data_IF_949530053192
#
_entry.id   IF_949530053192
#
_cell.length_a   1.000
_cell.length_b   1.000
_cell.length_c   1.000
_cell.angle_alpha   90.00
_cell.angle_beta   90.00
_cell.angle_gamma   90.00
#
_symmetry.space_group_name_H-M   'P 1'
#
loop_
_entity.id
_entity.type
_entity.pdbx_description
1 polymer ?
#
# COMPACT_ATOMS: atom_id res chain seq x y z
N UNK A 1 -41.21 -6.92 40.67
CA UNK A 1 -39.61 -5.74 40.13
C UNK A 1 -39.15 -6.47 39.53
N UNK A 2 -38.71 -6.76 38.47
CA UNK A 2 -37.96 -7.42 37.30
C UNK A 2 -37.55 -6.26 36.48
N UNK A 3 -36.03 -6.52 36.05
CA UNK A 3 -35.71 -5.79 35.43
C UNK A 3 -35.33 -5.86 34.11
N UNK A 4 -36.35 -5.19 33.24
CA UNK A 4 -35.55 -5.54 31.35
C UNK A 4 -34.55 -4.90 31.59
N UNK A 5 -33.76 -5.28 30.35
CA UNK A 5 -32.91 -4.50 29.54
C UNK A 5 -32.46 -5.91 28.28
N UNK A 6 -32.61 -6.29 27.33
CA UNK A 6 -32.62 -5.89 26.05
C UNK A 6 -31.31 -5.90 25.29
N UNK A 7 -31.82 -6.98 24.76
CA UNK A 7 -30.80 -7.36 23.95
C UNK A 7 -30.29 -6.68 22.54
N UNK A 8 -29.38 -6.19 22.18
CA UNK A 8 -28.54 -5.27 21.66
C UNK A 8 -28.14 -6.43 20.27
N UNK A 9 -29.34 -6.02 19.56
CA UNK A 9 -29.37 -7.05 18.00
C UNK A 9 -28.58 -6.00 16.72
N UNK A 10 -27.77 -6.03 16.44
CA UNK A 10 -26.65 -5.40 15.46
C UNK A 10 -27.38 -4.91 13.64
N UNK A 11 -28.43 -5.78 13.21
CA UNK A 11 -29.09 -5.37 12.39
C UNK A 11 -30.43 -5.09 12.20
N UNK A 12 -31.12 -4.04 12.98
CA UNK A 12 -32.30 -3.51 12.78
C UNK A 12 -32.34 -1.59 13.18
N UNK A 13 -31.82 -1.13 12.12
CA UNK A 13 -32.44 0.22 12.43
C UNK A 13 -32.10 0.99 10.78
N UNK A 14 -33.27 0.84 9.72
CA UNK A 14 -33.09 1.55 8.37
C UNK A 14 -33.79 2.86 8.95
N UNK A 15 -33.01 3.58 8.22
CA UNK A 15 -33.71 5.20 7.11
C UNK A 15 -33.31 6.18 8.60
N UNK A 16 -32.11 7.36 8.01
CA UNK A 16 -32.07 8.43 8.57
C UNK A 16 -30.74 8.90 7.35
N UNK A 17 -31.10 10.40 6.99
CA UNK A 17 -30.46 10.63 5.86
C UNK A 17 -29.13 10.12 4.99
N UNK A 18 -28.99 9.79 4.07
CA UNK A 18 -27.82 9.95 3.14
C UNK A 18 -26.58 11.35 3.12
N UNK A 19 -25.57 11.78 4.40
CA UNK A 19 -24.51 12.82 4.46
C UNK A 19 -23.88 11.64 3.73
N UNK A 20 -23.34 12.54 2.42
CA UNK A 20 -22.28 12.15 1.77
C UNK A 20 -21.14 12.25 1.93
N UNK A 21 -20.11 11.90 2.84
CA UNK A 21 -19.02 12.04 3.42
C UNK A 21 -17.95 12.09 2.52
N UNK A 22 -17.62 12.72 1.51
CA UNK A 22 -16.88 12.62 0.80
C UNK A 22 -15.57 13.80 1.35
N UNK A 23 -14.23 12.30 1.70
CA UNK A 23 -13.04 12.73 2.47
C UNK A 23 -12.52 12.70 0.97
N UNK A 24 -12.37 13.60 0.72
CA UNK A 24 -11.16 14.48 -0.47
C UNK A 24 -9.92 14.99 0.95
N UNK A 25 -8.88 14.81 0.66
CA UNK A 25 -7.47 15.41 1.71
C UNK A 25 -7.22 16.80 0.87
N UNK A 26 -8.22 17.33 0.60
CA UNK A 26 -7.97 19.18 -0.49
C UNK A 26 -8.88 19.81 0.11
N UNK A 27 -10.09 19.79 1.00
CA UNK A 27 -10.98 20.29 1.62
C UNK A 27 -10.72 21.76 2.92
N UNK A 28 -9.12 21.26 2.84
CA UNK A 28 -8.93 22.30 4.08
C UNK A 28 -9.30 24.18 3.36
N UNK A 29 -10.22 24.65 4.55
CA UNK A 29 -10.88 26.04 4.48
C UNK A 29 -9.98 26.64 4.77
N UNK A 30 -9.46 27.20 3.01
CA UNK A 30 -8.22 28.55 3.21
C UNK A 30 -9.17 29.49 2.99
N UNK A 31 -10.30 29.49 3.88
CA UNK A 31 -11.18 30.51 3.05
C UNK A 31 -11.57 32.22 3.21
N UNK A 32 -9.84 32.15 3.83
CA UNK A 32 -9.47 34.18 3.78
C UNK A 32 -8.72 34.21 2.84
N UNK A 33 -7.83 33.05 2.06
CA UNK A 33 -6.99 33.63 0.90
C UNK A 33 -8.26 33.58 -0.42
N UNK A 34 -9.36 33.24 -0.31
CA UNK A 34 -9.92 32.64 -1.31
C UNK A 34 -10.31 34.35 -1.91
N UNK A 35 -10.86 35.58 -0.94
CA UNK A 35 -11.47 36.51 -1.12
C UNK A 35 -10.29 37.50 -1.88
N UNK A 36 -9.15 37.41 -1.78
CA UNK A 36 -7.50 37.70 -2.24
C UNK A 36 -7.51 37.49 -3.74
N UNK A 37 -7.42 36.25 -3.68
CA UNK A 37 -7.03 35.72 -5.39
C UNK A 37 -8.12 35.53 -6.00
N UNK A 38 -9.40 35.65 -5.44
CA UNK A 38 -10.77 36.34 -6.53
C UNK A 38 -10.84 37.94 -6.85
N UNK A 39 -10.47 38.36 -6.21
CA UNK A 39 -9.91 39.97 -5.94
C UNK A 39 -8.63 39.93 -7.03
N UNK A 40 -7.82 39.38 -7.15
CA UNK A 40 -6.70 39.87 -8.17
C UNK A 40 -7.15 38.96 -9.45
N UNK A 41 -7.67 37.64 -9.23
CA UNK A 41 -7.92 36.85 -10.71
C UNK A 41 -9.33 37.41 -11.37
N UNK A 42 -9.69 38.21 -11.06
CA UNK A 42 -10.78 38.75 -11.18
C UNK A 42 -10.67 40.50 -12.10
N UNK A 43 -9.34 41.09 -11.08
CA UNK A 43 -9.02 42.12 -11.81
C UNK A 43 -7.64 41.67 -13.22
N UNK A 44 -7.58 40.50 -13.19
CA UNK A 44 -6.83 40.03 -14.59
C UNK A 44 -7.38 39.19 -16.01
N UNK A 45 -8.66 39.29 -15.17
CA UNK A 45 -9.08 38.48 -16.61
C UNK A 45 -9.03 39.34 -18.08
N UNK A 46 -8.45 39.07 -18.66
CA UNK A 46 -8.13 40.03 -19.89
C UNK A 46 -9.29 39.93 -21.23
N UNK A 47 -10.44 40.48 -20.81
CA UNK A 47 -11.00 41.61 -21.39
C UNK A 47 -10.61 42.08 -22.75
N UNK A 48 -9.59 40.76 -23.66
CA UNK A 48 -8.81 41.60 -24.72
C UNK A 48 -7.87 40.79 -25.08
N UNK A 49 -7.83 40.07 -26.32
CA UNK A 49 -6.14 39.59 -26.71
C UNK A 49 -4.97 39.82 -26.27
N UNK A 50 -3.88 39.01 -26.08
CA UNK A 50 -2.30 39.50 -25.33
C UNK A 50 -1.68 40.84 -26.07
N UNK A 51 -2.39 41.66 -26.77
CA UNK A 51 -1.73 42.84 -27.41
C UNK A 51 -2.04 43.92 -27.04
N UNK A 52 -2.69 43.79 -25.68
CA UNK A 52 -3.27 45.23 -25.08
C UNK A 52 -1.89 44.98 -23.40
N UNK A 53 -1.56 44.10 -23.03
CA UNK A 53 -1.36 44.10 -21.99
C UNK A 53 0.61 44.89 -21.44
N UNK A 54 0.39 45.31 -20.15
CA UNK A 54 1.81 46.42 -20.19
C UNK A 54 2.58 45.13 -19.82
N UNK A 55 3.95 45.52 -20.15
CA UNK A 55 5.40 44.55 -20.02
C UNK A 55 5.54 44.39 -18.51
N UNK A 56 5.42 45.30 -17.86
CA UNK A 56 5.47 44.87 -16.41
C UNK A 56 4.35 43.92 -15.53
N UNK A 57 2.84 44.19 -16.34
CA UNK A 57 1.95 43.10 -15.74
C UNK A 57 2.08 41.62 -16.57
N UNK A 58 2.89 41.38 -17.44
CA UNK A 58 3.54 40.22 -18.35
C UNK A 58 4.41 39.32 -17.27
N UNK A 59 5.61 40.11 -16.61
CA UNK A 59 6.56 40.09 -15.66
C UNK A 59 5.91 39.50 -14.53
N UNK A 60 4.71 40.20 -13.84
CA UNK A 60 4.25 39.69 -12.57
C UNK A 60 3.45 38.65 -12.91
N UNK A 61 2.83 38.36 -13.90
CA UNK A 61 2.58 37.14 -13.97
C UNK A 61 3.15 35.88 -14.62
N UNK A 62 4.59 35.96 -15.18
CA UNK A 62 5.09 35.27 -15.13
C UNK A 62 5.95 34.56 -13.77
N UNK A 63 6.35 35.99 -12.95
CA UNK A 63 6.60 35.53 -11.71
C UNK A 63 5.57 34.68 -11.16
N UNK A 64 4.70 34.88 -10.62
CA UNK A 64 3.84 34.43 -9.96
C UNK A 64 3.37 33.07 -10.37
N UNK A 65 3.01 32.68 -11.82
CA UNK A 65 2.54 31.40 -12.32
C UNK A 65 3.82 30.29 -12.51
N UNK A 66 5.15 31.17 -12.31
CA UNK A 66 6.14 30.28 -11.79
C UNK A 66 6.24 29.82 -10.25
N UNK A 67 6.07 30.92 -9.38
CA UNK A 67 5.72 30.70 -7.78
C UNK A 67 4.76 29.38 -7.70
N UNK A 68 3.59 29.28 -8.21
CA UNK A 68 2.48 28.67 -8.15
C UNK A 68 3.00 27.29 -8.69
N UNK A 69 3.70 27.19 -9.88
CA UNK A 69 4.01 25.99 -10.06
C UNK A 69 4.90 24.88 -9.29
N UNK A 70 6.33 26.56 -8.74
CA UNK A 70 6.43 25.29 -7.74
C UNK A 70 6.06 24.86 -6.50
N UNK A 71 5.07 25.77 -5.86
CA UNK A 71 4.02 25.25 -4.73
C UNK A 71 3.75 24.04 -5.56
N UNK A 72 3.11 23.95 -6.52
CA UNK A 72 2.40 22.54 -6.94
C UNK A 72 3.44 21.29 -7.00
N UNK A 73 4.62 21.64 -7.73
CA UNK A 73 5.77 20.27 -7.80
C UNK A 73 6.00 20.17 -5.96
N UNK A 74 6.16 21.51 -5.52
CA UNK A 74 6.72 20.70 -4.11
C UNK A 74 5.44 20.34 -3.08
N UNK A 75 4.38 20.61 -3.32
CA UNK A 75 3.28 19.38 -3.05
C UNK A 75 3.16 18.02 -3.59
N UNK A 76 3.22 17.73 -4.68
CA UNK A 76 3.48 16.45 -5.65
C UNK A 76 4.66 15.87 -4.66
N UNK A 77 6.08 16.35 -4.64
CA UNK A 77 7.02 16.12 -3.80
C UNK A 77 6.57 15.40 -2.24
N UNK A 78 6.18 16.29 -1.94
CA UNK A 78 5.15 15.66 -0.16
C UNK A 78 4.56 14.26 -0.55
N UNK A 79 3.27 14.71 -1.25
CA UNK A 79 2.44 13.53 -1.39
C UNK A 79 3.31 12.05 -1.78
N UNK A 80 4.11 12.13 -2.44
CA UNK A 80 5.17 10.94 -2.78
C UNK A 80 5.90 10.36 -2.17
N UNK A 81 6.44 11.06 -0.96
CA UNK A 81 7.08 10.99 -0.04
C UNK A 81 6.53 10.61 1.14
N UNK A 82 5.14 10.60 0.99
CA UNK A 82 4.22 10.31 2.36
C UNK A 82 3.77 8.66 1.49
N UNK A 83 3.48 8.59 0.36
CA UNK A 83 3.03 7.36 -0.08
C UNK A 83 4.62 6.35 -0.14
N UNK A 84 5.87 6.92 -0.33
CA UNK A 84 7.34 5.99 -0.20
C UNK A 84 7.18 5.29 0.97
N UNK A 85 6.62 6.16 2.44
CA UNK A 85 6.83 5.86 3.99
C UNK A 85 5.65 4.80 3.40
N UNK A 86 4.67 4.61 3.52
CA UNK A 86 3.25 4.03 3.65
C UNK A 86 3.42 2.63 2.79
N UNK A 87 3.90 2.67 1.83
CA UNK A 87 4.63 1.62 0.70
C UNK A 87 5.59 0.44 1.33
N UNK A 88 6.74 1.45 1.63
CA UNK A 88 7.76 0.51 2.82
C UNK A 88 6.87 -0.07 4.09
N UNK A 89 5.84 0.28 4.78
CA UNK A 89 5.12 -0.36 6.14
C UNK A 89 4.53 -1.52 5.20
N UNK A 90 3.53 -1.24 3.71
CA UNK A 90 3.20 -2.31 3.50
C UNK A 90 3.66 -3.69 2.98
N UNK A 91 4.91 -3.02 2.47
CA UNK A 91 5.83 -4.24 1.99
C UNK A 91 6.54 -4.95 3.16
N UNK A 92 6.59 -4.25 4.31
CA UNK A 92 6.98 -5.02 5.08
C UNK A 92 5.43 -5.80 5.99
N UNK A 93 4.44 -5.68 5.89
CA UNK A 93 3.54 -6.53 6.47
C UNK A 93 3.06 -7.09 5.77
N UNK A 94 2.85 -7.18 4.27
CA UNK A 94 3.12 -8.26 3.15
C UNK A 94 4.55 -9.45 3.60
N UNK A 95 5.36 -9.10 3.75
CA UNK A 95 6.46 -9.95 4.14
C UNK A 95 5.70 -11.18 5.16
N UNK A 96 5.62 -10.16 6.43
CA UNK A 96 5.16 -11.20 7.21
C UNK A 96 3.98 -12.14 7.20
N UNK A 97 3.25 -11.65 6.54
CA UNK A 97 1.58 -12.15 5.99
C UNK A 97 2.36 -13.20 5.20
N UNK A 98 2.75 -13.23 4.21
CA UNK A 98 4.10 -14.33 3.16
C UNK A 98 4.54 -15.28 4.58
N UNK A 99 4.90 -15.26 5.74
CA UNK A 99 5.76 -15.72 6.79
C UNK A 99 4.35 -16.36 7.44
N UNK A 100 3.74 -15.64 7.61
CA UNK A 100 2.44 -16.95 8.29
C UNK A 100 1.54 -17.77 7.94
N UNK A 101 1.76 -17.40 6.19
CA UNK A 101 1.23 -18.64 5.17
C UNK A 101 1.94 -19.26 5.35
N UNK A 102 2.83 -19.24 5.37
CA UNK A 102 4.12 -20.55 5.20
C UNK A 102 4.15 -21.50 6.28
N UNK A 103 4.08 -20.85 7.50
CA UNK A 103 3.71 -21.24 8.72
C UNK A 103 2.61 -22.28 9.34
N UNK A 104 1.45 -21.77 8.47
CA UNK A 104 0.29 -22.29 8.61
C UNK A 104 0.29 -23.39 7.33
N UNK A 105 1.22 -23.46 6.51
CA UNK A 105 1.03 -24.55 5.73
C UNK A 105 1.57 -25.47 6.48
N UNK A 106 3.17 -25.18 7.06
CA UNK A 106 3.51 -26.31 8.06
C UNK A 106 3.02 -27.34 8.97
N UNK A 107 2.20 -26.63 9.56
CA UNK A 107 1.01 -26.69 10.68
C UNK A 107 0.01 -28.07 9.81
N UNK A 108 -0.06 -27.76 8.36
CA UNK A 108 -1.25 -28.31 7.91
C UNK A 108 -0.60 -29.27 7.47
N UNK A 109 0.66 -29.63 7.01
CA UNK A 109 1.24 -30.97 6.91
C UNK A 109 1.64 -31.44 8.18
N UNK A 110 1.87 -31.16 9.46
CA UNK A 110 2.09 -31.80 10.76
C UNK A 110 0.72 -32.53 11.28
N UNK A 111 -0.28 -31.58 11.08
CA UNK A 111 -1.77 -32.47 10.91
C UNK A 111 -2.15 -33.49 9.98
N UNK A 112 -1.67 -33.47 8.81
CA UNK A 112 -2.17 -34.91 8.40
C UNK A 112 -1.22 -36.02 8.58
N UNK A 113 0.15 -35.75 9.19
CA UNK A 113 1.12 -36.57 9.77
C UNK A 113 0.14 -36.86 10.94
N UNK A 114 -0.48 -36.13 12.22
CA UNK A 114 -0.93 -36.92 12.83
C UNK A 114 -2.78 -37.82 13.20
N UNK A 115 -3.18 -36.56 11.66
CA UNK A 115 -4.50 -36.91 11.54
C UNK A 115 -4.07 -39.02 10.84
N UNK A 116 -3.26 -39.05 9.66
CA UNK A 116 -2.59 -40.28 9.16
C UNK A 116 -1.94 -41.43 9.89
N UNK A 117 -1.99 -41.24 11.71
CA UNK A 117 -1.41 -42.07 12.35
C UNK A 117 -2.96 -42.40 13.19
N UNK A 118 -3.61 -41.27 13.47
CA UNK A 118 -4.72 -41.60 13.85
C UNK A 118 -6.20 -42.62 13.32
N UNK A 119 -5.56 -42.07 11.98
CA UNK A 119 -6.61 -43.25 11.01
C UNK A 119 -6.45 -44.36 11.08
N UNK A 120 -4.79 -44.63 11.32
CA UNK A 120 -4.26 -46.32 10.86
C UNK A 120 -5.04 -47.12 12.66
N UNK A 121 -4.49 -46.31 13.88
CA UNK A 121 -5.34 -46.99 14.98
C UNK A 121 -6.60 -47.11 14.73
N UNK A 122 -7.57 -46.35 14.49
CA UNK A 122 -9.12 -46.16 14.41
C UNK A 122 -9.22 -47.66 12.96
N UNK A 123 -8.41 -47.82 12.42
CA UNK A 123 -8.58 -48.87 11.40
C UNK A 123 -8.19 -49.98 11.84
N UNK A 124 -7.10 -50.09 13.14
CA UNK A 124 -6.98 -51.33 13.98
C UNK A 124 -8.12 -51.69 15.10
N UNK A 125 -8.63 -50.62 15.65
CA UNK A 125 -9.67 -50.57 16.44
C UNK A 125 -10.92 -51.40 16.54
N UNK A 126 -11.26 -51.88 15.16
CA UNK A 126 -12.45 -52.55 14.48
C UNK A 126 -11.43 -53.78 14.59
N UNK A 127 -11.71 -54.82 15.71
CA UNK A 127 -11.27 -56.19 16.08
C UNK A 127 -12.05 -57.21 15.06
N UNK A 128 -12.23 -58.43 15.39
CA UNK A 128 -12.22 -59.29 14.56
C UNK A 128 -14.07 -59.77 13.70
N UNK A 129 -14.81 -58.84 14.45
CA UNK A 129 -16.00 -58.29 13.76
C UNK A 129 -16.30 -57.60 13.50
N UNK A 130 -15.58 -56.57 12.94
CA UNK A 130 -15.98 -55.23 12.68
C UNK A 130 -14.97 -55.18 10.84
N UNK A 131 -15.96 -54.69 10.09
CA UNK A 131 -14.82 -54.14 8.90
C UNK A 131 -13.57 -53.13 9.15
N UNK A 132 -12.50 -53.75 8.52
CA UNK A 132 -11.46 -52.86 8.36
C UNK A 132 -11.27 -51.95 7.73
N UNK A 133 -11.91 -50.40 8.35
CA UNK A 133 -11.91 -49.44 7.69
C UNK A 133 -10.46 -48.46 6.98
N UNK A 134 -10.40 -48.26 5.75
CA UNK A 134 -9.48 -47.39 5.73
C UNK A 134 -9.88 -46.02 5.00
N UNK A 135 -8.90 -45.35 5.33
CA UNK A 135 -8.95 -43.43 4.95
C UNK A 135 -9.72 -43.77 3.44
N UNK A 136 -10.40 -42.73 3.04
CA UNK A 136 -10.03 -42.39 2.01
C UNK A 136 -9.15 -41.07 1.80
N UNK A 137 -8.18 -41.19 0.66
CA UNK A 137 -7.35 -39.82 0.56
C UNK A 137 -7.72 -38.99 -0.89
N UNK A 138 -8.14 -37.89 -1.38
CA UNK A 138 -8.45 -37.45 -2.45
C UNK A 138 -7.15 -36.87 -2.97
N UNK A 139 -6.18 -36.66 -1.96
CA UNK A 139 -4.78 -35.91 -2.12
C UNK A 139 -4.20 -35.82 -1.46
N UNK A 140 -2.55 -35.67 -1.85
CA UNK A 140 -1.03 -35.50 -0.63
C UNK A 140 -1.62 -34.08 -0.16
N UNK A 141 -1.32 -34.21 1.05
CA UNK A 141 -0.80 -32.46 1.74
C UNK A 141 0.28 -32.33 1.29
N UNK A 142 0.73 -31.06 0.67
CA UNK A 142 1.80 -30.63 -0.08
C UNK A 142 2.17 -29.48 0.81
N UNK A 143 3.23 -29.83 1.50
CA UNK A 143 3.92 -27.89 2.12
C UNK A 143 4.26 -26.88 1.69
N UNK A 144 4.51 -26.46 2.33
CA UNK A 144 4.67 -24.75 1.44
C UNK A 144 5.40 -24.81 0.01
N UNK A 145 5.03 -24.35 -0.74
CA UNK A 145 5.43 -24.31 -1.80
C UNK A 145 7.06 -23.07 -1.85
N UNK A 146 8.49 -23.49 -1.58
CA UNK A 146 9.14 -22.56 -1.47
C UNK A 146 9.93 -22.70 -3.09
N UNK A 147 9.44 -21.35 -3.60
CA UNK A 147 10.37 -21.32 -5.20
C UNK A 147 10.98 -20.42 -4.75
N UNK A 148 12.42 -21.62 -4.87
CA UNK A 148 13.83 -21.13 -4.67
C UNK A 148 13.90 -20.04 -6.05
N UNK A 149 13.77 -19.02 -5.74
CA UNK A 149 13.75 -18.11 -7.22
C UNK A 149 13.83 -16.65 -6.83
N UNK A 150 13.16 -16.16 -5.78
CA UNK A 150 13.41 -14.57 -5.79
C UNK A 150 13.19 -14.67 -4.16
N UNK A 151 14.74 -14.32 -3.39
CA UNK A 151 14.75 -13.73 -2.33
C UNK A 151 15.34 -12.70 -2.88
N UNK A 152 13.83 -11.47 -2.40
CA UNK A 152 14.51 -9.90 -2.73
C UNK A 152 16.01 -9.33 -1.43
N UNK A 153 16.91 -10.35 -1.88
CA UNK A 153 17.95 -9.54 -0.83
C UNK A 153 19.04 -9.13 -1.77
N UNK A 154 18.53 -7.86 -2.27
CA UNK A 154 19.33 -6.90 -2.73
C UNK A 154 18.92 -5.80 -2.67
N UNK A 155 19.76 -5.36 -1.89
CA UNK A 155 19.99 -3.43 -1.76
C UNK A 155 18.89 -2.60 -0.66
N UNK A 156 19.63 -3.27 0.44
CA UNK A 156 19.38 -2.51 1.52
C UNK A 156 20.60 -1.65 2.18
N UNK A 157 22.01 -1.90 1.40
CA UNK A 157 23.37 -1.81 1.92
C UNK A 157 23.10 -0.29 0.65
N UNK A 158 22.84 1.18 0.93
CA UNK A 158 23.42 1.95 1.65
C UNK A 158 23.26 3.26 1.96
N UNK A 159 22.32 3.38 2.66
CA UNK A 159 22.17 4.87 2.88
C UNK A 159 22.89 5.68 3.54
N UNK A 160 23.82 4.70 4.30
CA UNK A 160 24.55 5.60 5.31
C UNK A 160 26.11 5.78 4.85
N UNK A 161 26.15 5.30 3.50
CA UNK A 161 27.63 5.96 3.34
C UNK A 161 27.52 6.76 2.19
N UNK A 162 26.59 7.36 1.97
CA UNK A 162 26.71 8.78 0.85
C UNK A 162 26.48 10.02 1.66
N UNK A 163 25.83 10.01 2.89
CA UNK A 163 26.23 11.44 3.73
C UNK A 163 27.39 11.71 4.18
N UNK A 164 28.83 10.65 4.19
CA UNK A 164 29.85 11.02 4.43
C UNK A 164 30.75 11.44 4.01
N UNK A 165 30.48 12.13 2.80
CA UNK A 165 31.40 11.93 1.51
C UNK A 165 31.46 13.87 1.66
N UNK A 166 30.90 14.28 1.43
CA UNK A 166 30.91 15.94 2.13
C UNK A 166 31.58 16.53 0.77
N UNK A 167 30.77 16.22 -0.62
CA UNK A 167 31.06 16.89 -1.67
C UNK A 167 30.08 18.02 -2.12
N UNK A 168 29.98 18.96 -1.80
CA UNK A 168 28.93 20.02 -2.25
C UNK A 168 29.95 20.79 -2.74
N UNK A 169 29.99 21.61 -4.08
CA UNK A 169 30.95 22.46 -4.63
C UNK A 169 30.29 23.93 -4.82
N UNK A 170 31.47 24.36 -4.25
CA UNK A 170 30.95 26.13 -3.30
C UNK A 170 30.81 27.11 -5.11
N UNK A 171 29.69 27.24 -5.21
CA UNK A 171 29.40 28.63 -6.17
C UNK A 171 28.84 29.51 -5.62
N UNK A 172 29.92 30.40 -5.92
CA UNK A 172 30.06 32.12 -5.27
C UNK A 172 29.34 32.90 -5.98
N UNK A 173 28.37 33.38 -6.16
CA UNK A 173 27.82 34.54 -7.28
C UNK A 173 27.97 35.80 -6.42
N UNK A 174 28.99 36.83 -7.21
CA UNK A 174 29.31 38.18 -7.12
C UNK A 174 28.40 38.97 -7.31
N UNK A 175 27.94 40.00 -6.63
CA UNK A 175 26.84 41.29 -6.90
C UNK A 175 27.26 41.96 -7.80
N UNK A 176 25.95 42.49 -8.51
CA UNK A 176 25.95 43.38 -9.12
C UNK A 176 24.80 44.12 -9.09
N UNK A 177 24.18 45.39 -9.00
CA UNK A 177 22.81 46.08 -9.24
C UNK A 177 22.49 46.64 -10.59
N UNK A 178 21.03 46.32 -10.37
CA UNK A 178 19.89 47.22 -11.49
C UNK A 178 20.29 46.85 -12.81
N UNK A 179 18.73 47.43 -13.54
CA UNK A 179 17.10 47.47 -13.26
C UNK A 179 16.30 46.48 -13.48
N UNK A 180 15.53 46.59 -12.33
CA UNK A 180 13.62 46.17 -12.44
C UNK A 180 13.18 44.95 -13.23
N UNK A 181 13.07 45.12 -14.47
CA UNK A 181 12.86 44.11 -15.19
C UNK A 181 13.84 42.83 -15.70
N UNK A 182 15.31 43.03 -14.59
CA UNK A 182 16.27 41.94 -14.76
C UNK A 182 16.12 41.14 -13.41
N UNK A 183 15.05 41.60 -12.68
CA UNK A 183 14.53 41.16 -11.42
C UNK A 183 13.57 39.88 -11.61
N UNK A 184 12.72 39.73 -12.14
CA UNK A 184 11.52 39.37 -12.53
C UNK A 184 12.16 38.20 -13.74
N UNK A 185 12.69 39.15 -14.35
CA UNK A 185 13.59 37.54 -15.51
C UNK A 185 14.24 36.45 -14.43
N UNK A 186 14.96 37.28 -13.53
CA UNK A 186 16.50 36.58 -12.87
C UNK A 186 15.25 35.52 -11.40
N UNK A 187 14.03 36.12 -11.39
CA UNK A 187 13.18 35.45 -10.07
C UNK A 187 12.70 34.54 -11.11
N UNK A 188 12.40 34.82 -11.89
CA UNK A 188 11.73 33.57 -12.83
C UNK A 188 12.73 32.20 -12.90
N UNK A 189 14.22 32.46 -13.76
CA UNK A 189 14.68 31.84 -13.51
C UNK A 189 15.45 30.78 -12.66
N UNK A 190 15.24 31.77 -11.00
CA UNK A 190 15.76 30.62 -10.07
C UNK A 190 14.63 29.70 -9.50
N UNK A 191 12.92 30.05 -10.31
CA UNK A 191 11.99 29.49 -10.00
C UNK A 191 12.38 27.91 -10.78
N UNK A 192 12.41 28.14 -11.69
CA UNK A 192 12.39 27.13 -12.90
C UNK A 192 13.67 26.34 -12.37
N UNK A 193 15.10 26.79 -11.95
CA UNK A 193 15.74 25.95 -11.37
C UNK A 193 15.43 25.25 -10.41
N UNK A 194 14.38 25.70 -9.35
CA UNK A 194 14.12 24.53 -8.04
C UNK A 194 12.88 24.19 -8.60
N UNK A 195 12.00 24.21 -9.53
CA UNK A 195 11.26 23.10 -10.80
C UNK A 195 11.69 21.80 -11.12
N UNK A 196 13.25 22.17 -11.57
CA UNK A 196 13.68 21.49 -12.44
C UNK A 196 14.77 20.38 -10.96
N UNK A 197 14.91 21.11 -10.25
CA UNK A 197 15.38 19.96 -8.88
C UNK A 197 14.32 18.91 -8.17
N UNK A 198 13.48 19.82 -7.97
CA UNK A 198 12.09 19.22 -7.68
C UNK A 198 11.35 18.46 -8.18
N UNK A 199 11.42 18.49 -9.64
CA UNK A 199 11.18 17.47 -10.64
C UNK A 199 11.89 16.17 -11.00
N UNK A 200 13.32 16.97 -10.93
CA UNK A 200 14.45 15.09 -10.52
C UNK A 200 14.14 14.95 -9.68
N UNK A 201 13.90 15.18 -8.53
CA UNK A 201 13.63 14.49 -6.67
C UNK A 201 12.59 13.59 -7.00
N UNK A 202 11.25 14.46 -7.65
CA UNK A 202 9.98 13.40 -8.04
C UNK A 202 10.16 12.46 -8.63
N UNK A 203 10.60 12.26 -9.97
CA UNK A 203 11.04 11.74 -10.63
C UNK A 203 11.75 10.48 -10.17
N UNK A 204 12.68 10.52 -9.54
CA UNK A 204 13.72 9.52 -8.57
C UNK A 204 12.74 8.56 -7.86
N UNK A 205 11.89 9.29 -6.86
CA UNK A 205 10.92 8.88 -6.08
C UNK A 205 10.02 8.31 -6.93
N UNK A 206 9.62 8.63 -7.63
CA UNK A 206 8.73 7.63 -8.60
C UNK A 206 9.11 6.29 -9.40
N UNK A 207 10.03 6.63 -9.53
CA UNK A 207 11.20 5.79 -9.63
C UNK A 207 11.42 4.21 -8.96
N UNK A 208 11.41 4.65 -7.42
CA UNK A 208 11.49 3.88 -6.26
C UNK A 208 10.00 3.36 -5.70
N UNK A 209 8.94 4.07 -6.20
CA UNK A 209 7.64 3.66 -5.62
C UNK A 209 7.11 2.91 -6.87
N UNK A 210 7.27 2.94 -7.68
CA UNK A 210 7.38 1.68 -8.89
C UNK A 210 8.05 0.65 -8.84
N UNK A 211 9.61 0.43 -8.22
CA UNK A 211 10.01 -0.45 -8.08
C UNK A 211 9.24 -1.34 -6.84
N UNK A 212 8.75 -0.52 -5.61
CA UNK A 212 8.06 -0.76 -4.60
C UNK A 212 6.74 -1.87 -4.93
N UNK A 213 6.23 -0.73 -5.45
CA UNK A 213 4.45 -2.09 -6.46
C UNK A 213 5.01 -2.78 -7.56
N UNK A 214 5.81 -2.99 -7.85
CA UNK A 214 6.28 -4.23 -8.72
C UNK A 214 6.81 -5.50 -7.80
N UNK A 215 7.29 -5.27 -6.51
CA UNK A 215 7.77 -6.25 -5.14
C UNK A 215 6.46 -6.54 -4.67
N UNK A 216 5.57 -5.65 -4.10
CA UNK A 216 4.15 -5.63 -3.77
C UNK A 216 3.21 -6.32 -4.95
N UNK A 217 3.17 -6.60 -6.23
CA UNK A 217 2.47 -7.52 -6.59
C UNK A 217 2.79 -9.00 -7.00
N UNK A 218 4.17 -8.76 -6.75
CA UNK A 218 5.16 -10.09 -7.07
C UNK A 218 4.77 -10.84 -5.45
N UNK A 219 4.89 -10.27 -4.64
CA UNK A 219 4.47 -10.73 -3.12
C UNK A 219 3.16 -11.14 -2.80
N UNK A 220 1.84 -10.39 -3.65
CA UNK A 220 1.01 -10.84 -3.34
C UNK A 220 -0.02 -12.13 -4.27
N UNK A 221 0.91 -11.77 -5.73
CA UNK A 221 0.44 -12.97 -6.51
C UNK A 221 1.45 -13.93 -6.04
N UNK A 222 2.63 -14.68 -5.81
CA UNK A 222 2.43 -15.30 -4.68
C UNK A 222 2.40 -16.06 -3.63
N UNK A 223 1.83 -15.09 -2.89
CA UNK A 223 0.98 -15.33 -1.68
C UNK A 223 -0.66 -16.04 -1.52
N UNK A 224 -1.07 -15.38 -3.08
CA UNK A 224 -2.26 -16.02 -3.08
C UNK A 224 -2.36 -17.24 -3.93
N UNK A 225 -1.08 -17.66 -4.51
CA UNK A 225 -0.77 -18.97 -5.37
C UNK A 225 -0.57 -19.71 -3.75
N UNK A 226 -0.06 -19.93 -2.85
CA UNK A 226 0.38 -20.26 -1.77
C UNK A 226 -1.23 -20.78 -1.27
N UNK A 227 -1.93 -19.31 -1.11
CA UNK A 227 -3.31 -19.44 -0.02
C UNK A 227 -4.18 -20.41 -0.97
N UNK A 228 -4.30 -20.58 -2.31
CA UNK A 228 -5.30 -21.55 -2.96
C UNK A 228 -4.55 -22.92 -2.90
N UNK A 229 -3.35 -22.95 -2.23
CA UNK A 229 -2.91 -24.63 -2.16
C UNK A 229 -3.04 -25.22 -0.75
N UNK A 230 -3.02 -23.97 0.18
CA UNK A 230 -3.32 -24.51 1.35
C UNK A 230 -5.14 -24.56 1.49
N UNK A 231 -5.77 -23.74 0.97
CA UNK A 231 -7.21 -23.99 0.88
C UNK A 231 -8.03 -25.45 0.38
N UNK A 232 -7.09 -25.85 -0.66
CA UNK A 232 -7.23 -27.56 -1.07
C UNK A 232 -6.83 -27.91 0.34
N UNK A 233 -5.52 -28.16 0.79
CA UNK A 233 -5.04 -28.92 1.99
C UNK A 233 -5.91 -28.94 2.94
N UNK A 234 -6.73 -27.46 3.05
CA UNK A 234 -7.76 -27.96 4.40
C UNK A 234 -9.06 -28.53 4.18
N UNK A 235 -9.33 -28.17 3.28
CA UNK A 235 -10.19 -29.39 2.35
C UNK A 235 -10.43 -30.58 2.84
N UNK A 236 -9.20 -31.04 2.43
CA UNK A 236 -9.06 -32.37 2.34
C UNK A 236 -8.75 -33.02 4.04
N UNK A 237 -7.90 -32.05 4.37
CA UNK A 237 -8.51 -32.79 6.00
C UNK A 237 -9.29 -32.63 6.63
N UNK A 238 -10.20 -31.39 6.73
CA UNK A 238 -11.31 -31.24 6.92
C UNK A 238 -12.47 -32.52 6.50
N UNK A 239 -12.62 -32.91 5.06
CA UNK A 239 -13.03 -33.88 4.23
C UNK A 239 -12.40 -35.25 5.45
N UNK A 240 -11.30 -35.69 5.87
CA UNK A 240 -10.71 -36.85 6.60
C UNK A 240 -11.06 -36.83 8.16
N UNK A 241 -10.92 -35.54 8.32
CA UNK A 241 -11.00 -35.52 9.84
C UNK A 241 -12.84 -36.20 10.07
N UNK A 242 -13.64 -35.34 9.60
CA UNK A 242 -15.01 -35.90 9.32
C UNK A 242 -15.25 -37.08 9.21
N UNK A 243 -14.65 -37.76 8.15
CA UNK A 243 -14.54 -39.38 7.77
C UNK A 243 -13.99 -40.40 9.02
N UNK A 244 -13.36 -39.51 9.56
CA UNK A 244 -12.39 -40.28 10.98
C UNK A 244 -13.31 -40.14 12.24
N UNK A 245 -13.71 -38.87 12.45
CA UNK A 245 -15.05 -38.61 13.48
C UNK A 245 -16.01 -39.66 13.32
N UNK A 246 -16.68 -40.10 12.21
CA UNK A 246 -17.75 -40.57 11.65
C UNK A 246 -17.76 -42.19 12.15
N UNK A 247 -16.31 -42.82 11.76
CA UNK A 247 -15.90 -43.57 12.52
C UNK A 247 -15.50 -43.99 13.63
N UNK A 248 -14.75 -43.02 14.31
CA UNK A 248 -14.78 -43.24 15.92
C UNK A 248 -16.44 -43.55 16.57
N UNK A 249 -17.45 -42.48 16.25
CA UNK A 249 -18.76 -43.01 16.29
C UNK A 249 -19.33 -44.05 16.33
N UNK A 250 -18.60 -44.52 15.21
CA UNK A 250 -19.44 -46.01 15.22
C UNK A 250 -18.92 -47.13 15.88
N UNK A 251 -17.42 -46.92 15.94
CA UNK A 251 -17.18 -47.56 17.53
C UNK A 251 -17.19 -47.51 18.70
N UNK A 252 -17.79 -46.20 18.85
CA UNK A 252 -18.38 -46.24 20.23
C UNK A 252 -19.89 -46.60 20.72
N UNK A 253 -20.22 -46.99 19.60
CA UNK A 253 -21.79 -47.31 19.55
C UNK A 253 -22.38 -48.76 19.70
N UNK A 254 -20.83 -49.76 19.45
CA UNK A 254 -20.83 -51.11 20.19
C UNK A 254 -20.21 -51.40 21.06
#
# INVERSE_FOLDING_TARGET
>A
MAPKNSSWNPFDDEKEAAKSFSLNPFDDDDDDDKEVEKRFTSSLKPSGGKENQTVQELESYAVYNSEETTKTVQGCLKVAEEIRCDASKTLVMLNEQGDQITRTHQKTVDLDHHLSRGEKILGRLGGVFSRTWKPKKSRSITGPVITKGDSPKRNVIDLKTREKLGLNPSLKPKSKTLPEAVDAYQKTQMEIAKQDEALTDLSALLGELKNMAVDMGTAIERQTNELDHLQDNADELNYRVKQSNQRARYLLRK
#
